data_IF_242518596250
#
_entry.id   IF_242518596250
#
_cell.length_a   1.000
_cell.length_b   1.000
_cell.length_c   1.000
_cell.angle_alpha   90.00
_cell.angle_beta   90.00
_cell.angle_gamma   90.00
#
_symmetry.space_group_name_H-M   'P 1'
#
loop_
_entity.id
_entity.type
_entity.pdbx_description
1 polymer ?
#
# COMPACT_ATOMS: atom_id res chain seq x y z
N UNK A 1 -4.82 21.54 8.46
CA UNK A 1 -4.73 22.33 7.51
C UNK A 1 -4.36 23.79 7.38
N UNK A 2 -3.05 24.81 7.56
CA UNK A 2 -2.55 25.94 8.00
C UNK A 2 -3.31 26.47 7.07
N UNK A 3 -4.09 27.76 7.03
CA UNK A 3 -4.33 28.70 6.11
C UNK A 3 -5.67 28.82 5.40
N UNK A 4 -6.58 27.94 6.20
CA UNK A 4 -7.93 28.07 5.63
C UNK A 4 -8.66 29.06 6.61
N UNK A 5 -9.82 30.01 6.26
CA UNK A 5 -10.52 30.94 6.81
C UNK A 5 -11.19 30.27 7.13
N UNK A 6 -12.37 29.97 8.71
CA UNK A 6 -13.66 29.28 8.37
C UNK A 6 -14.98 29.86 8.02
N UNK A 7 -15.49 29.13 7.76
CA UNK A 7 -16.72 29.79 7.43
C UNK A 7 -17.68 30.71 8.27
N UNK A 8 -18.18 31.62 7.97
CA UNK A 8 -18.83 32.21 9.26
C UNK A 8 -20.39 31.35 9.49
N UNK A 9 -20.76 31.46 10.88
CA UNK A 9 -21.29 30.85 11.72
C UNK A 9 -23.01 30.27 10.80
N UNK A 10 -23.20 31.45 10.10
CA UNK A 10 -24.40 31.69 9.56
C UNK A 10 -24.48 30.96 8.23
N UNK A 11 -23.19 30.44 7.54
CA UNK A 11 -23.27 29.74 6.61
C UNK A 11 -23.15 28.27 6.86
N UNK A 12 -22.35 27.83 7.91
CA UNK A 12 -22.24 26.59 8.81
C UNK A 12 -23.27 25.85 8.99
N UNK A 13 -24.61 26.77 9.73
CA UNK A 13 -25.66 26.28 10.34
C UNK A 13 -27.04 26.11 9.01
N UNK A 14 -26.33 26.22 7.46
CA UNK A 14 -27.12 25.52 6.50
C UNK A 14 -26.59 24.35 5.93
N UNK A 15 -25.54 23.71 6.52
CA UNK A 15 -25.07 22.34 5.86
C UNK A 15 -25.11 21.54 7.03
N UNK A 16 -25.13 20.55 6.85
CA UNK A 16 -24.96 19.05 7.92
C UNK A 16 -23.05 18.96 7.30
N UNK A 17 -22.35 18.45 9.07
CA UNK A 17 -21.31 18.51 8.47
C UNK A 17 -21.11 16.72 8.30
N UNK A 18 -20.32 16.28 7.40
CA UNK A 18 -19.62 15.04 7.07
C UNK A 18 -18.39 14.89 7.36
N UNK A 19 -17.74 14.26 8.28
CA UNK A 19 -16.58 13.81 8.53
C UNK A 19 -15.90 12.51 7.68
N UNK A 20 -14.96 12.69 6.91
CA UNK A 20 -14.09 11.74 5.89
C UNK A 20 -12.89 11.12 6.66
N UNK A 21 -12.80 11.39 8.02
CA UNK A 21 -11.26 11.07 8.48
C UNK A 21 -10.65 10.08 8.79
N UNK A 22 -11.51 8.49 8.61
CA UNK A 22 -10.99 6.93 8.24
C UNK A 22 -11.27 6.71 7.44
N UNK A 23 -10.44 6.28 6.10
CA UNK A 23 -11.05 4.84 5.06
C UNK A 23 -11.09 3.86 5.46
N UNK A 24 -11.84 2.76 5.08
CA UNK A 24 -11.33 1.45 5.48
C UNK A 24 -10.47 1.15 3.94
N UNK A 25 -9.65 0.85 4.50
CA UNK A 25 -8.10 0.78 3.35
C UNK A 25 -8.12 -1.33 3.14
N UNK A 26 -8.75 -1.74 4.17
CA UNK A 26 -8.28 -3.24 3.82
C UNK A 26 -9.08 -3.69 2.49
N UNK A 27 -10.76 -3.26 3.00
CA UNK A 27 -11.79 -2.83 2.15
C UNK A 27 -11.13 -2.49 0.72
N UNK A 28 -11.00 -1.22 0.71
CA UNK A 28 -10.42 -0.46 -0.14
C UNK A 28 -9.83 -1.56 -1.27
N UNK A 29 -8.71 -2.16 -0.52
CA UNK A 29 -7.52 -2.77 -1.42
C UNK A 29 -8.37 -4.53 -1.87
N UNK A 30 -8.62 -4.93 -0.99
CA UNK A 30 -9.50 -6.31 -1.15
C UNK A 30 -10.15 -5.79 -2.86
N UNK A 31 -11.40 -4.51 -2.77
CA UNK A 31 -11.84 -4.25 -3.66
C UNK A 31 -10.98 -4.01 -5.07
N UNK A 32 -9.77 -3.63 -5.08
CA UNK A 32 -8.82 -3.18 -6.16
C UNK A 32 -8.36 -4.47 -6.86
N UNK A 33 -8.02 -4.96 -5.41
CA UNK A 33 -7.13 -6.84 -6.07
C UNK A 33 -8.36 -7.75 -6.90
N UNK A 34 -9.67 -7.33 -6.38
CA UNK A 34 -10.57 -8.38 -6.98
C UNK A 34 -10.63 -7.53 -8.45
N UNK A 35 -10.74 -6.00 -8.86
CA UNK A 35 -11.00 -5.85 -9.67
C UNK A 35 -8.98 -5.93 -10.47
N UNK A 36 -8.27 -5.73 -10.05
CA UNK A 36 -7.28 -6.50 -11.12
C UNK A 36 -7.11 -7.96 -11.13
N UNK A 37 -8.09 -8.51 -10.78
CA UNK A 37 -8.47 -9.89 -10.99
C UNK A 37 -7.38 -11.07 -10.17
N UNK A 38 -7.12 -10.58 -8.33
CA UNK A 38 -6.49 -11.40 -8.00
C UNK A 38 -7.38 -12.38 -7.20
N UNK A 39 -6.84 -13.56 -7.35
CA UNK A 39 -7.62 -14.32 -6.12
C UNK A 39 -7.21 -14.80 -4.55
N UNK A 40 -7.92 -14.83 -3.79
CA UNK A 40 -8.08 -15.19 -2.32
C UNK A 40 -7.69 -13.57 -1.95
N UNK A 41 -8.04 -12.50 -2.38
CA UNK A 41 -8.68 -10.83 -1.98
C UNK A 41 -8.36 -10.30 -0.79
N UNK A 42 -9.54 -10.90 -0.13
CA UNK A 42 -9.18 -10.75 1.45
C UNK A 42 -7.50 -11.20 2.25
N UNK A 43 -7.55 -12.02 1.84
CA UNK A 43 -6.25 -12.31 2.79
C UNK A 43 -4.55 -11.60 2.05
N UNK A 44 -5.20 -11.47 1.07
CA UNK A 44 -3.53 -10.64 0.32
C UNK A 44 -4.23 -8.93 0.63
N UNK A 45 -5.42 -8.34 0.56
CA UNK A 45 -5.74 -7.18 1.09
C UNK A 45 -5.16 -6.82 3.02
N UNK A 46 -5.64 -7.72 3.42
CA UNK A 46 -4.88 -7.94 4.70
C UNK A 46 -3.42 -7.96 4.98
N UNK A 47 -2.28 -8.62 4.06
CA UNK A 47 -1.37 -8.86 4.29
C UNK A 47 -0.76 -7.37 3.70
N UNK A 48 -1.30 -6.61 2.44
CA UNK A 48 -1.10 -5.28 2.34
C UNK A 48 -0.93 -4.39 3.09
N UNK A 49 -2.68 -4.56 3.75
CA UNK A 49 -2.83 -3.38 5.59
C UNK A 49 -1.18 -3.59 5.85
N UNK A 50 -1.08 -4.92 6.79
CA UNK A 50 -0.35 -4.80 7.61
C UNK A 50 0.74 -4.53 7.89
N UNK A 51 1.75 -4.69 6.02
CA UNK A 51 3.10 -4.41 5.73
C UNK A 51 2.84 -2.69 6.03
N UNK A 52 2.08 -2.08 5.17
CA UNK A 52 2.05 -0.47 5.73
C UNK A 52 1.80 0.43 7.00
N UNK A 53 0.94 -0.70 8.07
CA UNK A 53 0.89 -0.32 8.92
C UNK A 53 2.04 -0.94 10.26
N UNK A 54 2.88 -1.71 9.93
CA UNK A 54 3.97 -2.21 10.83
C UNK A 54 5.00 -0.54 10.20
N UNK A 55 5.15 -0.80 8.82
CA UNK A 55 6.18 0.10 7.93
C UNK A 55 5.82 1.49 9.01
N UNK A 56 4.58 1.86 8.87
CA UNK A 56 4.32 3.41 9.65
C UNK A 56 4.98 3.08 11.30
N UNK A 57 4.64 2.07 12.14
CA UNK A 57 5.04 1.87 13.51
C UNK A 57 6.92 1.39 13.57
N UNK A 58 7.68 1.00 12.55
CA UNK A 58 8.47 0.79 13.29
C UNK A 58 9.86 1.15 12.21
N UNK A 59 9.38 1.64 10.91
CA UNK A 59 10.66 2.20 10.11
C UNK A 59 10.63 3.55 10.67
N UNK A 60 12.08 4.34 10.37
CA UNK A 60 12.67 5.54 10.80
C UNK A 60 11.35 6.64 10.23
N UNK A 61 11.38 7.73 11.03
CA UNK A 61 10.06 8.66 10.50
C UNK A 61 10.89 9.56 9.52
N UNK A 62 10.61 9.26 8.33
CA UNK A 62 11.34 10.03 6.94
C UNK A 62 10.01 11.18 6.20
N UNK A 63 10.10 12.49 5.98
CA UNK A 63 9.25 13.04 6.00
C UNK A 63 8.81 12.81 4.26
N UNK A 64 9.60 12.06 3.32
CA UNK A 64 9.55 11.64 2.04
C UNK A 64 8.77 10.07 2.26
N UNK A 65 8.58 9.23 3.43
CA UNK A 65 8.10 8.20 3.60
C UNK A 65 6.27 8.31 3.48
N UNK A 66 5.76 7.60 2.42
CA UNK A 66 4.65 7.75 2.09
C UNK A 66 3.77 6.13 2.30
N UNK A 67 3.11 6.11 3.14
CA UNK A 67 2.36 4.69 3.23
C UNK A 67 0.93 4.77 3.66
N UNK A 68 0.48 5.55 3.14
CA UNK A 68 -0.96 6.26 3.18
C UNK A 68 -2.13 5.58 2.22
N UNK A 69 -3.39 5.91 2.04
CA UNK A 69 -4.21 5.10 1.10
C UNK A 69 -3.53 5.72 -0.21
N UNK A 70 -3.02 6.59 -0.37
CA UNK A 70 -2.20 6.98 -1.54
C UNK A 70 -1.61 6.13 -2.49
N UNK A 71 -0.73 5.72 -1.48
CA UNK A 71 0.66 4.77 -1.83
C UNK A 71 -0.01 3.36 -2.12
N UNK A 72 -0.81 3.44 -1.36
CA UNK A 72 -1.74 1.62 -1.05
C UNK A 72 -2.22 1.50 -2.36
N UNK A 73 -2.88 2.57 -2.92
CA UNK A 73 -4.03 2.56 -4.50
C UNK A 73 -3.00 2.28 -5.72
N UNK A 74 -1.76 3.24 -5.27
CA UNK A 74 -0.60 3.02 -6.39
C UNK A 74 -0.30 1.68 -6.45
N UNK A 75 0.14 1.35 -5.20
CA UNK A 75 0.74 -0.33 -4.99
C UNK A 75 -0.32 -1.32 -5.76
N UNK A 76 -1.07 -1.36 -5.56
CA UNK A 76 -2.39 -2.13 -6.05
C UNK A 76 -2.53 -2.50 -7.33
N UNK A 77 -2.23 -1.01 -7.95
CA UNK A 77 -2.55 -1.29 -9.32
C UNK A 77 -0.99 -1.35 -9.99
N UNK A 78 -0.21 -1.01 -9.84
CA UNK A 78 1.31 -1.47 -10.44
C UNK A 78 1.04 -3.12 -9.91
N UNK A 79 0.62 -4.08 -9.10
CA UNK A 79 0.86 -5.23 -9.00
C UNK A 79 -0.64 -5.50 -10.00
N UNK A 80 -1.38 -5.20 -10.14
CA UNK A 80 -2.47 -5.58 -11.63
C UNK A 80 -1.32 -5.46 -12.55
N UNK A 81 -1.15 -4.46 -12.86
CA UNK A 81 0.01 -4.59 -14.50
C UNK A 81 1.05 -5.70 -14.36
N UNK A 82 1.10 -5.80 -13.11
CA UNK A 82 2.76 -7.02 -13.29
C UNK A 82 1.90 -8.17 -13.63
N UNK A 83 0.66 -8.53 -12.83
CA UNK A 83 0.00 -9.65 -13.12
C UNK A 83 -0.62 -9.81 -14.10
N UNK A 84 -0.45 -9.09 -15.07
CA UNK A 84 -1.10 -9.44 -16.23
C UNK A 84 -0.11 -9.17 -17.54
N UNK A 85 1.38 -9.01 -17.47
CA UNK A 85 2.38 -8.91 -17.74
C UNK A 85 3.09 -10.49 -17.61
N UNK A 86 2.87 -11.33 -16.09
CA UNK A 86 3.23 -12.65 -15.73
C UNK A 86 2.70 -13.14 -15.11
N UNK A 87 1.21 -13.79 -16.06
CA UNK A 87 0.22 -14.88 -15.39
C UNK A 87 1.03 -15.99 -15.01
N UNK A 88 2.17 -16.22 -15.05
CA UNK A 88 3.13 -17.36 -14.34
C UNK A 88 3.30 -18.00 -13.48
N UNK A 89 3.12 -16.51 -12.35
CA UNK A 89 3.39 -16.06 -10.87
C UNK A 89 2.08 -16.22 -10.65
N UNK A 90 2.60 -16.61 -8.99
CA UNK A 90 1.28 -16.63 -8.29
C UNK A 90 1.04 -15.43 -7.63
N UNK A 91 -0.25 -14.71 -7.37
CA UNK A 91 -0.81 -13.96 -6.75
C UNK A 91 0.13 -12.92 -5.44
N UNK A 92 0.90 -13.92 -4.91
CA UNK A 92 1.61 -13.59 -3.78
C UNK A 92 3.08 -12.90 -4.02
N UNK A 93 3.75 -13.80 -5.50
CA UNK A 93 4.83 -13.37 -5.74
C UNK A 93 4.87 -12.09 -6.45
N UNK A 94 3.94 -11.75 -7.12
CA UNK A 94 3.62 -10.34 -7.99
C UNK A 94 3.23 -9.15 -6.84
N UNK A 95 2.62 -9.82 -5.81
CA UNK A 95 2.19 -8.84 -4.75
C UNK A 95 3.23 -8.43 -3.86
N UNK A 96 4.05 -9.06 -3.55
CA UNK A 96 5.23 -9.33 -3.06
C UNK A 96 6.90 -8.44 -3.88
N UNK A 97 6.55 -8.85 -4.83
CA UNK A 97 7.48 -8.23 -5.97
C UNK A 97 7.23 -6.93 -5.81
N UNK A 98 6.00 -6.44 -6.39
CA UNK A 98 5.16 -4.91 -6.17
C UNK A 98 5.59 -3.76 -5.04
N UNK A 99 5.69 -4.84 -4.01
CA UNK A 99 5.69 -4.13 -2.68
C UNK A 99 7.89 -3.74 -2.30
N UNK A 100 8.42 -4.13 -2.96
CA UNK A 100 9.73 -4.33 -3.01
C UNK A 100 10.16 -3.41 -4.25
N UNK A 101 9.52 -3.40 -5.50
CA UNK A 101 9.54 -2.26 -6.51
C UNK A 101 9.34 -1.28 -5.51
N UNK A 102 8.39 -0.97 -5.13
CA UNK A 102 7.81 0.53 -5.22
C UNK A 102 8.17 1.23 -3.53
N UNK A 103 8.91 0.47 -2.97
CA UNK A 103 9.00 0.93 -1.29
C UNK A 103 11.06 1.22 -1.61
N UNK A 104 11.58 -0.22 -1.92
CA UNK A 104 13.41 -0.48 -1.39
C UNK A 104 13.94 0.73 -1.58
N UNK A 105 13.87 1.03 -2.92
CA UNK A 105 14.45 2.37 -3.30
C UNK A 105 14.01 3.80 -2.90
N UNK A 106 12.98 3.75 -1.93
CA UNK A 106 13.08 4.89 -0.77
C UNK A 106 13.15 4.90 0.45
N UNK A 107 13.42 3.60 1.06
CA UNK A 107 13.80 3.43 2.20
C UNK A 107 15.27 4.30 2.29
N UNK A 108 15.90 4.41 3.67
CA UNK A 108 17.37 4.35 4.19
C UNK A 108 17.64 2.92 4.22
N UNK A 109 19.22 2.96 4.47
CA UNK A 109 19.81 1.79 4.30
C UNK A 109 19.56 1.09 5.73
N UNK A 110 19.27 1.43 6.52
CA UNK A 110 19.22 1.18 8.52
C UNK A 110 17.81 0.49 7.71
N UNK A 111 16.51 1.11 7.13
CA UNK A 111 15.12 0.65 7.35
C UNK A 111 14.78 -0.48 6.48
N UNK A 112 15.98 -0.94 5.24
CA UNK A 112 15.69 -1.54 4.52
C UNK A 112 16.10 -3.10 4.81
N UNK A 113 16.57 -2.90 5.81
CA UNK A 113 16.38 -5.09 6.70
C UNK A 113 14.95 -5.15 7.25
N UNK A 114 14.80 -3.96 8.26
CA UNK A 114 13.12 -4.22 9.07
C UNK A 114 12.54 -4.57 7.64
N UNK A 115 12.15 -3.27 6.55
CA UNK A 115 10.70 -3.86 5.64
C UNK A 115 11.07 -5.31 5.19
N UNK A 116 12.39 -5.94 4.51
CA UNK A 116 12.64 -6.93 4.54
C UNK A 116 12.17 -8.08 5.74
N UNK A 117 12.16 -7.97 6.46
CA UNK A 117 12.17 -8.65 8.12
C UNK A 117 10.30 -9.26 7.51
N UNK A 118 9.61 -7.56 7.85
CA UNK A 118 8.59 -7.56 7.84
C UNK A 118 7.62 -8.22 6.43
N UNK A 119 7.95 -8.28 5.31
CA UNK A 119 8.19 -8.93 4.28
C UNK A 119 7.65 -10.15 4.46
N UNK A 120 8.98 -10.71 5.06
CA UNK A 120 8.89 -12.28 5.07
C UNK A 120 8.10 -13.38 5.77
N UNK A 121 7.87 -11.93 6.97
CA UNK A 121 6.70 -12.87 8.34
C UNK A 121 5.95 -12.64 7.44
N UNK A 122 5.52 -11.77 6.88
CA UNK A 122 3.43 -11.65 5.71
C UNK A 122 3.60 -12.90 4.59
N UNK A 123 4.64 -13.31 4.15
CA UNK A 123 5.16 -13.86 3.02
C UNK A 123 6.10 -15.21 3.42
N UNK A 124 5.37 -16.15 3.96
CA UNK A 124 6.02 -16.80 4.50
C UNK A 124 6.45 -18.02 3.38
N UNK A 125 7.97 -18.13 3.18
CA UNK A 125 8.04 -19.60 2.19
C UNK A 125 7.87 -18.79 0.62
N UNK A 126 7.69 -17.27 0.18
CA UNK A 126 7.52 -16.62 -0.77
C UNK A 126 8.60 -16.33 -1.59
N UNK A 127 9.58 -16.55 -2.54
CA UNK A 127 10.82 -15.89 -2.87
C UNK A 127 10.47 -14.76 -3.99
N UNK A 128 11.60 -13.92 -3.43
CA UNK A 128 10.84 -13.16 -4.65
C UNK A 128 11.41 -13.02 -5.74
N UNK A 129 10.55 -13.18 -7.31
CA UNK A 129 11.07 -13.27 -8.38
C UNK A 129 12.39 -12.05 -8.51
N UNK A 130 13.72 -13.03 -9.42
CA UNK A 130 14.67 -11.87 -9.80
C UNK A 130 14.00 -11.40 -11.30
N UNK A 131 14.04 -10.20 -11.56
CA UNK A 131 13.64 -9.76 -12.83
C UNK A 131 14.64 -9.05 -12.94
N UNK A 132 15.00 -8.90 -14.46
CA UNK A 132 15.91 -8.20 -15.29
C UNK A 132 14.71 -7.11 -15.86
N UNK A 133 15.19 -6.32 -15.62
CA UNK A 133 14.56 -4.69 -16.06
C UNK A 133 15.19 -4.21 -17.63
N UNK A 134 16.15 -5.03 -17.73
CA UNK A 134 17.38 -4.61 -19.31
C UNK A 134 16.36 -5.02 -20.22
N UNK A 135 15.49 -4.79 -20.57
CA UNK A 135 14.87 -5.09 -21.82
C UNK A 135 14.07 -3.62 -22.34
#
# INVERSE_FOLDING_TARGET
YAGRTELPDNLKSMFRPISMVVPDSTLIAEIILFGEGFNNCKILAKKVYTLYSLAVQQLSKQDHYDFGLRALTSLLRYAGKKRRVRPDLSDEEILLMAMKDMNIAKLTSGDVPLFNAITQDLFPGIECPVIDYGK
#
